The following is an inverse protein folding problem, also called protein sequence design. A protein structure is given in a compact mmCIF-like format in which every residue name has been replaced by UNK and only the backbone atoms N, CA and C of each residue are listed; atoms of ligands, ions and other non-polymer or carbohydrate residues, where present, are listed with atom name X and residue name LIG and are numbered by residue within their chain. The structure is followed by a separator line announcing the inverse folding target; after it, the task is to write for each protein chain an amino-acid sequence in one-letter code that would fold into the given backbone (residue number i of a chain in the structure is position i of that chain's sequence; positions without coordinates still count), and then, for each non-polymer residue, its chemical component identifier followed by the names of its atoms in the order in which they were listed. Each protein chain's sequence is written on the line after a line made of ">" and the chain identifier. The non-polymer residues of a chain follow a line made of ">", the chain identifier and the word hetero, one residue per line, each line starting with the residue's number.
data_IF_915435392132
#
_entry.id   IF_915435392132
#
_cell.length_a   1.000
_cell.length_b   1.000
_cell.length_c   1.000
_cell.angle_alpha   90.00
_cell.angle_beta   90.00
_cell.angle_gamma   90.00
#
_symmetry.space_group_name_H-M   'P 1'
#
loop_
_entity.id
_entity.type
_entity.pdbx_description
1 polymer ?
#
# COMPACT_ATOMS: atom_id res chain seq x y z
N UNK A 1 -33.04 36.02 -1.77
CA UNK A 1 -32.12 36.98 -2.76
C UNK A 1 -31.04 36.84 -2.51
N UNK A 2 -30.15 37.66 -1.06
CA UNK A 2 -28.87 37.64 -0.84
C UNK A 2 -28.61 35.99 -0.40
N UNK A 3 -29.64 35.16 -0.12
CA UNK A 3 -29.39 33.89 0.19
C UNK A 3 -28.82 32.82 -0.89
N UNK A 4 -29.50 33.49 -1.97
CA UNK A 4 -29.22 32.32 -3.47
C UNK A 4 -28.20 32.81 -3.50
N UNK A 5 -27.92 33.79 -3.64
CA UNK A 5 -26.10 34.49 -3.80
C UNK A 5 -25.08 33.43 -3.15
N UNK A 6 -25.36 33.14 -2.05
CA UNK A 6 -24.58 32.59 -0.94
C UNK A 6 -24.37 31.64 -1.58
N UNK A 7 -25.68 30.85 -1.89
CA UNK A 7 -25.69 29.62 -2.28
C UNK A 7 -25.10 28.76 -3.15
N UNK A 8 -25.21 30.11 -4.30
CA UNK A 8 -24.41 29.93 -5.47
C UNK A 8 -22.65 30.02 -5.39
N UNK A 9 -22.54 30.68 -4.50
CA UNK A 9 -21.07 30.33 -4.27
C UNK A 9 -20.23 29.53 -3.50
N UNK A 10 -21.20 29.44 -2.55
CA UNK A 10 -21.07 27.98 -1.47
C UNK A 10 -20.58 27.30 -2.46
N UNK A 11 -21.67 26.76 -3.95
CA UNK A 11 -21.29 25.87 -4.81
C UNK A 11 -20.04 25.78 -5.64
N UNK A 12 -19.82 26.49 -6.08
CA UNK A 12 -18.46 26.88 -6.74
C UNK A 12 -17.54 26.78 -5.94
N UNK A 13 -17.59 26.95 -4.52
CA UNK A 13 -16.67 26.53 -3.34
C UNK A 13 -15.83 25.14 -3.72
N UNK A 14 -17.12 24.23 -3.34
CA UNK A 14 -17.63 22.58 -3.50
C UNK A 14 -17.62 22.32 -4.74
N UNK A 15 -17.22 22.89 -5.61
CA UNK A 15 -16.96 22.43 -7.45
C UNK A 15 -15.30 22.58 -7.09
N UNK A 16 -14.49 23.52 -6.85
CA UNK A 16 -13.32 23.76 -6.58
C UNK A 16 -12.65 22.40 -6.07
N UNK A 17 -13.03 22.68 -4.70
CA UNK A 17 -12.67 21.12 -3.91
C UNK A 17 -12.45 19.92 -4.51
N UNK A 18 -13.74 20.15 -4.82
CA UNK A 18 -13.74 18.17 -5.76
C UNK A 18 -12.60 18.16 -6.86
N UNK A 19 -12.41 19.43 -7.43
CA UNK A 19 -11.35 18.92 -8.60
C UNK A 19 -9.87 19.16 -7.75
N UNK A 20 -9.77 20.20 -6.79
CA UNK A 20 -8.38 19.33 -5.91
C UNK A 20 -8.27 18.51 -5.27
N UNK A 21 -9.26 18.06 -4.58
CA UNK A 21 -9.67 16.83 -4.21
C UNK A 21 -9.41 15.42 -5.09
N UNK A 22 -9.80 15.61 -6.37
CA UNK A 22 -9.70 14.57 -7.35
C UNK A 22 -7.65 14.71 -7.84
N UNK A 23 -7.44 15.70 -8.35
CA UNK A 23 -5.89 16.12 -8.34
C UNK A 23 -5.28 15.48 -7.28
N UNK A 24 -5.60 15.08 -5.88
CA UNK A 24 -4.73 14.95 -4.58
C UNK A 24 -4.97 13.43 -4.78
N UNK A 25 -6.10 12.88 -5.21
CA UNK A 25 -6.38 11.35 -5.17
C UNK A 25 -5.34 10.61 -5.84
N UNK A 26 -4.42 11.05 -6.60
CA UNK A 26 -3.38 10.20 -7.55
C UNK A 26 -2.20 9.76 -6.56
N UNK A 27 -2.58 8.57 -6.19
CA UNK A 27 -1.57 7.85 -4.83
C UNK A 27 -0.60 7.82 -5.21
N UNK A 28 0.35 7.09 -4.59
CA UNK A 28 1.58 6.20 -4.61
C UNK A 28 1.55 4.81 -4.34
N UNK A 29 2.05 3.35 -5.59
CA UNK A 29 1.64 2.41 -4.97
C UNK A 29 3.03 1.48 -5.04
N UNK A 30 3.45 0.71 -4.12
CA UNK A 30 4.76 -0.28 -3.35
C UNK A 30 3.80 -1.21 -3.72
N UNK A 31 5.03 -2.14 -4.68
CA UNK A 31 4.76 -3.69 -4.58
C UNK A 31 6.70 -4.13 -4.39
N UNK A 32 6.02 -5.58 -3.37
CA UNK A 32 7.11 -6.12 -2.81
C UNK A 32 7.14 -7.93 -4.02
N UNK A 33 7.60 -8.33 -4.47
CA UNK A 33 7.43 -9.22 -5.07
C UNK A 33 8.09 -10.62 -3.97
N UNK A 34 7.14 -11.48 -3.82
CA UNK A 34 7.63 -12.29 -2.50
C UNK A 34 8.00 -13.88 -2.55
N UNK A 35 8.93 -14.16 -2.23
CA UNK A 35 9.29 -15.93 -2.09
C UNK A 35 9.18 -16.35 -0.69
N UNK A 36 7.97 -16.55 -0.58
CA UNK A 36 7.39 -16.91 0.53
C UNK A 36 7.86 -18.57 0.62
N UNK A 37 8.30 -18.88 2.13
CA UNK A 37 9.26 -19.89 2.29
C UNK A 37 8.46 -21.31 1.87
N UNK A 38 8.48 -22.60 1.83
CA UNK A 38 7.41 -23.36 1.47
C UNK A 38 6.94 -23.89 3.02
N UNK A 39 6.12 -24.04 3.99
CA UNK A 39 5.36 -24.31 4.99
C UNK A 39 5.64 -23.01 6.20
N UNK A 40 6.13 -22.03 5.16
CA UNK A 40 5.76 -20.74 6.25
C UNK A 40 4.65 -19.64 5.90
N UNK A 41 4.22 -20.54 4.64
CA UNK A 41 3.00 -19.38 4.48
C UNK A 41 2.00 -18.80 5.36
N UNK A 42 1.50 -20.26 6.38
CA UNK A 42 0.42 -19.67 7.42
C UNK A 42 1.09 -18.46 8.38
N UNK A 43 2.64 -18.91 9.19
CA UNK A 43 3.01 -17.82 9.69
C UNK A 43 3.02 -16.47 9.21
N UNK A 44 3.51 -16.20 7.53
CA UNK A 44 3.59 -15.23 6.94
C UNK A 44 1.93 -14.38 7.34
N UNK A 45 1.24 -15.23 6.88
CA UNK A 45 -0.57 -14.57 6.75
C UNK A 45 -0.67 -14.47 8.09
N UNK A 46 -0.65 -14.95 8.74
CA UNK A 46 -1.15 -14.60 10.05
C UNK A 46 -0.05 -13.01 10.73
N UNK A 47 1.35 -13.23 10.46
CA UNK A 47 2.05 -11.74 10.39
C UNK A 47 1.55 -10.57 9.88
N UNK A 48 1.09 -11.28 8.70
CA UNK A 48 0.55 -9.70 7.78
C UNK A 48 -1.16 -9.00 8.43
N UNK A 49 -1.70 -10.30 8.64
CA UNK A 49 -2.86 -9.88 8.81
C UNK A 49 -3.20 -9.56 10.32
N UNK A 50 -2.21 -9.85 11.25
CA UNK A 50 -2.47 -9.81 12.86
C UNK A 50 -2.20 -8.44 13.32
N UNK A 51 -0.67 -8.55 12.75
CA UNK A 51 0.07 -7.80 13.35
C UNK A 51 0.61 -6.15 11.87
N UNK A 52 1.26 -6.73 10.77
CA UNK A 52 1.46 -5.92 10.04
C UNK A 52 0.19 -5.01 9.43
N UNK A 53 -1.03 -5.26 9.15
CA UNK A 53 -2.44 -4.62 8.87
C UNK A 53 -2.50 -3.85 10.16
N UNK A 54 -2.70 -4.17 10.90
CA UNK A 54 -3.22 -3.14 12.31
C UNK A 54 -2.11 -2.15 12.45
N UNK A 55 -1.02 -2.10 12.23
CA UNK A 55 -0.40 -0.90 12.55
C UNK A 55 -0.31 -0.11 11.29
N UNK A 56 -0.26 -0.60 10.16
CA UNK A 56 -0.02 0.13 9.17
C UNK A 56 -1.30 1.51 8.44
N UNK A 57 -2.89 0.88 9.53
CA UNK A 57 -3.93 1.41 9.33
C UNK A 57 -4.00 2.55 10.01
N UNK A 58 -2.96 2.99 10.81
CA UNK A 58 -3.16 3.63 11.94
C UNK A 58 -2.08 5.04 12.01
N UNK A 59 -1.24 5.02 10.49
CA UNK A 59 -0.45 5.60 9.78
C UNK A 59 -0.70 7.17 8.74
N UNK A 60 -0.66 8.44 8.89
CA UNK A 60 -0.63 9.16 7.92
C UNK A 60 -0.66 8.55 6.90
N UNK A 61 -1.87 8.82 5.61
CA UNK A 61 -1.14 8.78 4.84
C UNK A 61 -1.39 7.17 3.87
N UNK A 62 -1.90 6.09 4.98
CA UNK A 62 -2.34 4.61 4.19
C UNK A 62 -3.79 4.62 3.61
N UNK A 63 -3.62 4.35 2.62
CA UNK A 63 -4.62 3.96 1.71
C UNK A 63 -5.47 2.56 1.71
N UNK A 64 -4.26 1.51 1.75
CA UNK A 64 -4.46 0.07 1.70
C UNK A 64 -3.28 -0.71 1.76
N UNK A 65 -3.33 -1.62 2.24
CA UNK A 65 -2.45 -3.05 1.85
C UNK A 65 -3.33 -4.13 1.35
N UNK A 66 -2.64 -4.85 0.31
CA UNK A 66 -2.78 -6.21 0.35
C UNK A 66 -1.86 -7.59 -0.05
N UNK A 67 -2.01 -8.80 0.81
CA UNK A 67 -1.43 -9.95 0.07
C UNK A 67 -2.04 -10.65 -0.91
N UNK A 68 -1.38 -10.89 -1.47
CA UNK A 68 -1.92 -11.76 -2.97
C UNK A 68 -0.81 -13.02 -3.39
N UNK A 69 -2.04 -14.11 -3.61
CA UNK A 69 -1.12 -15.01 -3.74
C UNK A 69 -1.06 -15.31 -5.00
N UNK A 70 -0.29 -15.83 -5.68
CA UNK A 70 -0.17 -16.08 -7.14
C UNK A 70 -0.62 -17.41 -7.64
N UNK A 71 -1.64 -17.48 -8.24
CA UNK A 71 -2.53 -18.22 -8.77
C UNK A 71 -2.00 -18.85 -10.29
N UNK A 72 -1.42 -18.48 -11.26
CA UNK A 72 -1.29 -19.06 -12.39
C UNK A 72 -0.94 -17.86 -13.11
N UNK A 73 0.28 -18.17 -14.05
CA UNK A 73 0.65 -17.11 -14.94
C UNK A 73 -0.04 -17.45 -16.54
N UNK A 74 -1.06 -16.40 -16.56
CA UNK A 74 -1.72 -16.64 -17.90
C UNK A 74 -0.69 -16.46 -19.23
N UNK A 75 0.62 -15.41 -19.48
CA UNK A 75 1.32 -15.34 -20.43
C UNK A 75 2.60 -14.54 -19.76
N UNK A 76 3.98 -15.06 -20.35
CA UNK A 76 4.89 -14.04 -20.60
C UNK A 76 5.94 -15.13 -19.39
N UNK A 77 7.00 -14.68 -18.88
CA UNK A 77 7.62 -15.41 -18.10
C UNK A 77 7.75 -14.32 -16.87
N UNK A 78 7.49 -15.28 -15.60
CA UNK A 78 7.79 -14.90 -13.92
C UNK A 78 8.65 -15.76 -13.14
N UNK A 79 9.49 -15.09 -12.41
CA UNK A 79 10.43 -15.91 -11.70
C UNK A 79 9.37 -17.10 -10.95
N UNK A 80 9.96 -18.32 -10.88
CA UNK A 80 8.68 -19.36 -10.24
C UNK A 80 8.85 -19.32 -8.79
N UNK A 81 10.09 -18.83 -8.07
CA UNK A 81 9.45 -18.69 -6.95
C UNK A 81 8.92 -17.34 -6.37
N UNK A 82 8.57 -16.36 -7.39
CA UNK A 82 7.46 -15.30 -6.64
C UNK A 82 6.38 -16.20 -6.64
N UNK A 83 6.05 -16.29 -5.00
CA UNK A 83 4.12 -17.00 -5.37
C UNK A 83 3.67 -15.93 -4.42
N UNK A 84 3.79 -15.13 -4.08
CA UNK A 84 3.04 -13.77 -3.31
C UNK A 84 3.65 -12.11 -3.84
N UNK A 85 2.52 -11.33 -3.66
CA UNK A 85 2.83 -10.23 -4.14
C UNK A 85 2.29 -9.25 -2.96
N UNK A 86 2.85 -8.33 -2.21
CA UNK A 86 2.41 -7.65 -1.72
C UNK A 86 2.41 -5.93 -1.63
N UNK A 87 0.96 -5.78 -1.79
CA UNK A 87 0.74 -4.51 -2.45
C UNK A 87 0.55 -3.32 -1.27
N UNK A 88 1.22 -2.23 -1.52
CA UNK A 88 0.87 -1.04 -0.39
C UNK A 88 0.54 0.56 -1.23
N UNK A 89 -0.35 1.06 -0.78
CA UNK A 89 -0.60 2.19 -1.22
C UNK A 89 -1.09 3.42 -0.09
N UNK A 90 -0.30 4.34 -0.36
CA UNK A 90 -0.47 5.50 0.44
C UNK A 90 -0.45 6.67 -0.32
N UNK A 91 -1.22 8.17 0.07
CA UNK A 91 -1.21 8.94 -0.46
C UNK A 91 -0.27 9.82 -0.74
N UNK A 92 1.12 9.97 -0.47
CA UNK A 92 2.17 10.30 -1.37
C UNK A 92 3.40 9.32 -0.79
N UNK A 93 4.77 9.90 -1.26
CA UNK A 93 6.06 9.17 -1.27
C UNK A 93 6.30 9.73 0.15
N UNK A 94 6.25 11.31 0.46
CA UNK A 94 6.26 11.64 1.91
C UNK A 94 5.87 10.64 3.28
N UNK A 95 4.67 10.49 2.82
CA UNK A 95 4.01 9.95 3.94
C UNK A 95 4.30 8.65 4.16
N UNK A 96 4.88 7.72 2.95
CA UNK A 96 5.39 6.19 3.47
C UNK A 96 6.42 6.50 4.04
N UNK A 97 7.46 7.41 3.58
CA UNK A 97 8.50 7.37 3.81
C UNK A 97 8.56 7.04 5.41
N UNK A 98 7.59 8.13 5.95
CA UNK A 98 7.66 8.51 7.58
C UNK A 98 6.95 7.30 8.19
N UNK A 99 5.89 6.54 7.19
CA UNK A 99 5.77 4.88 7.93
C UNK A 99 7.04 4.14 7.85
N UNK A 100 7.70 3.88 6.76
CA UNK A 100 8.79 2.91 6.96
C UNK A 100 9.81 3.52 7.75
N UNK A 101 10.15 4.78 8.01
CA UNK A 101 10.80 5.18 9.28
C UNK A 101 10.38 5.14 11.19
N UNK A 102 9.22 4.68 10.73
CA UNK A 102 8.35 4.22 12.29
C UNK A 102 9.23 3.28 12.62
N UNK A 103 9.26 3.24 13.98
CA UNK A 103 9.23 2.12 15.37
C UNK A 103 8.44 1.09 14.71
N UNK A 104 6.62 1.57 14.14
CA UNK A 104 5.75 0.30 13.92
C UNK A 104 6.36 -0.24 13.15
N UNK A 105 6.85 0.04 11.63
CA UNK A 105 7.37 -0.27 10.51
C UNK A 105 8.59 -1.60 10.75
N UNK A 106 9.49 -0.58 11.87
CA UNK A 106 10.36 -1.24 11.89
C UNK A 106 10.30 -2.88 12.70
N UNK A 107 9.13 -2.56 13.66
CA UNK A 107 9.04 -3.74 14.25
C UNK A 107 8.22 -5.10 13.99
N UNK A 108 6.83 -4.57 12.78
CA UNK A 108 6.23 -5.20 12.73
C UNK A 108 6.48 -5.91 10.76
N UNK A 109 7.46 -5.57 10.03
CA UNK A 109 7.66 -6.01 8.60
C UNK A 109 8.39 -7.00 8.95
N UNK A 110 9.84 -6.54 9.82
CA UNK A 110 10.46 -8.43 9.89
C UNK A 110 9.38 -9.61 10.17
N UNK A 111 8.76 -9.23 10.74
CA UNK A 111 7.83 -10.45 10.88
C UNK A 111 7.33 -11.50 9.51
N UNK A 112 7.07 -10.92 8.52
CA UNK A 112 6.45 -11.01 7.14
C UNK A 112 7.96 -10.75 6.91
N UNK A 113 8.39 -10.39 6.73
CA UNK A 113 9.89 -10.27 5.25
C UNK A 113 10.75 -11.66 6.07
N UNK A 114 10.67 -12.12 7.45
CA UNK A 114 11.55 -13.61 7.68
C UNK A 114 10.77 -14.73 7.59
N UNK A 115 9.91 -14.70 6.37
CA UNK A 115 9.38 -15.73 6.00
C UNK A 115 9.59 -16.15 4.66
N UNK A 116 10.44 -15.07 3.97
CA UNK A 116 10.94 -14.98 2.92
C UNK A 116 12.54 -16.09 2.58
N UNK A 117 12.33 -16.55 1.58
CA UNK A 117 13.64 -17.32 1.04
C UNK A 117 14.73 -16.73 1.22
N UNK A 118 14.31 -15.61 0.04
CA UNK A 118 15.64 -14.83 -0.09
C UNK A 118 15.47 -13.35 0.55
N UNK A 119 15.96 -13.34 1.97
CA UNK A 119 16.00 -12.19 2.43
C UNK A 119 16.86 -11.38 1.70
N UNK A 120 15.91 -9.69 1.79
CA UNK A 120 16.50 -8.60 1.27
C UNK A 120 17.04 -8.55 0.08
N UNK A 121 16.86 -9.44 -0.43
CA UNK A 121 17.13 -9.31 -2.28
C UNK A 121 15.95 -10.14 -3.03
N UNK A 122 14.97 -9.30 -2.59
CA UNK A 122 13.56 -9.17 -3.40
C UNK A 122 12.95 -8.42 -3.96
N UNK A 123 12.89 -8.09 -5.17
CA UNK A 123 12.38 -6.80 -5.14
C UNK A 123 10.99 -5.92 -5.00
N UNK A 124 11.71 -4.61 -4.67
CA UNK A 124 10.26 -3.70 -4.38
C UNK A 124 10.43 -2.50 -5.08
N UNK A 125 9.18 -2.51 -5.87
CA UNK A 125 9.24 -1.00 -6.70
C UNK A 125 8.00 -0.38 -6.45
N UNK A 126 8.11 0.92 -6.61
CA UNK A 126 7.09 1.66 -6.26
C UNK A 126 6.92 2.61 -7.95
N UNK A 127 5.80 2.77 -7.31
CA UNK A 127 4.55 3.12 -8.59
C UNK A 127 3.78 4.37 -8.60
N UNK A 128 3.66 5.20 -9.74
CA UNK A 128 2.90 6.59 -9.20
C UNK A 128 1.89 6.35 -10.07
N UNK A 129 0.80 6.44 -9.82
CA UNK A 129 -0.56 6.72 -9.85
C UNK A 129 -0.42 8.00 -11.30
N UNK A 130 -0.88 7.54 -12.56
CA UNK A 130 -1.02 8.92 -13.60
C UNK A 130 -2.73 8.94 -14.03
#
# INVERSE_FOLDING_TARGET
>A
MKSALMAAGAALGVGRFASEARAQTKHIRLYVEMDVAPGREREMLEAFHNTFVPEAVKHAGYVRVKMLKRRTILQGTVPAQHNYRFELEFENEELRQKWIASAAHQRVWPLVERCMTTLKDYPVVLYDEV
#
